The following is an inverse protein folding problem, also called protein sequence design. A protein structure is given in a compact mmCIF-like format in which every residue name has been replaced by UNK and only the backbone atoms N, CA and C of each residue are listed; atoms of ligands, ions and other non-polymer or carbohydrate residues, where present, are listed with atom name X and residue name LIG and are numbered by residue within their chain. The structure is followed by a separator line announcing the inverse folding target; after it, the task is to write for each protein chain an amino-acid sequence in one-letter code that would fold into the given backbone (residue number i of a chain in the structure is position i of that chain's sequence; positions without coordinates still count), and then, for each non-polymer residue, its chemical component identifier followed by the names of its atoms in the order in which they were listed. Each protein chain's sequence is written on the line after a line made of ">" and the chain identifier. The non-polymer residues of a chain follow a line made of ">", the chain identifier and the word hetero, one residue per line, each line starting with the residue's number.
data_IF_734975768011
#
_entry.id   IF_734975768011
#
_cell.length_a   1.000
_cell.length_b   1.000
_cell.length_c   1.000
_cell.angle_alpha   90.00
_cell.angle_beta   90.00
_cell.angle_gamma   90.00
#
_symmetry.space_group_name_H-M   'P 1'
#
loop_
_entity.id
_entity.type
_entity.pdbx_description
1 polymer ?
#
# COMPACT_ATOMS: atom_id res chain seq x y z
N UNK A 1 11.04 10.60 -8.35
CA UNK A 1 9.48 9.36 -8.23
C UNK A 1 9.76 8.23 -7.57
N UNK A 2 10.54 7.64 -8.31
CA UNK A 2 10.85 5.97 -7.60
C UNK A 2 11.06 5.18 -6.79
N UNK A 3 12.40 6.32 -6.21
CA UNK A 3 12.30 6.27 -4.78
C UNK A 3 11.54 5.86 -3.63
N UNK A 4 10.17 6.24 -3.74
CA UNK A 4 8.90 6.74 -2.62
C UNK A 4 8.11 5.45 -2.75
N UNK A 5 8.05 4.73 -3.73
CA UNK A 5 7.16 3.78 -3.41
C UNK A 5 7.19 2.23 -2.40
N UNK A 6 8.87 2.04 -2.77
CA UNK A 6 9.17 1.05 -1.73
C UNK A 6 9.51 1.66 -0.17
N UNK A 7 9.77 2.58 0.26
CA UNK A 7 9.85 3.10 1.34
C UNK A 7 8.80 2.84 1.58
N UNK A 8 7.22 3.87 1.03
CA UNK A 8 5.93 3.88 1.59
C UNK A 8 5.47 2.12 1.91
N UNK A 9 5.87 1.08 0.82
CA UNK A 9 5.51 -0.20 1.33
C UNK A 9 6.12 -0.58 3.11
N UNK A 10 7.45 -0.05 2.44
CA UNK A 10 8.18 -0.47 4.18
C UNK A 10 7.31 0.32 5.57
N UNK A 11 6.45 1.50 5.32
CA UNK A 11 6.27 2.18 6.43
C UNK A 11 5.59 1.55 6.36
N UNK A 12 4.69 0.81 5.43
CA UNK A 12 2.86 0.63 5.69
C UNK A 12 3.23 -0.97 6.58
N UNK A 13 4.06 -1.84 5.84
CA UNK A 13 4.21 -3.08 6.62
C UNK A 13 4.66 -3.05 8.23
N UNK A 14 5.53 -1.95 8.26
CA UNK A 14 5.95 -1.41 9.82
C UNK A 14 4.97 -0.80 10.56
N UNK A 15 4.07 -0.19 10.39
CA UNK A 15 2.64 0.46 10.76
C UNK A 15 1.65 -1.10 11.16
N UNK A 16 1.53 -1.77 10.27
CA UNK A 16 1.14 -3.10 10.98
C UNK A 16 1.75 -4.23 11.63
N UNK A 17 2.71 -3.41 11.84
CA UNK A 17 3.90 -4.59 12.87
C UNK A 17 4.14 -5.92 12.52
N UNK A 18 4.10 -5.77 11.17
CA UNK A 18 4.34 -7.24 10.41
C UNK A 18 6.01 -7.22 10.10
N UNK A 19 6.88 -8.16 10.48
CA UNK A 19 8.18 -8.46 9.94
C UNK A 19 7.91 -8.35 8.25
N UNK A 20 8.79 -8.56 7.53
CA UNK A 20 9.38 -8.62 6.16
C UNK A 20 9.17 -10.37 5.74
N UNK A 21 9.30 -11.13 6.54
CA UNK A 21 8.68 -13.00 6.80
C UNK A 21 7.31 -12.92 7.24
N UNK A 22 6.71 -12.07 7.98
CA UNK A 22 5.16 -12.52 8.28
C UNK A 22 4.85 -11.52 7.04
N UNK A 23 4.87 -10.66 6.52
CA UNK A 23 4.19 -10.25 5.24
C UNK A 23 4.69 -11.08 4.04
N UNK A 24 5.15 -11.81 3.69
CA UNK A 24 5.96 -12.68 3.10
C UNK A 24 5.33 -14.06 3.31
N UNK A 25 4.98 -14.37 4.12
CA UNK A 25 3.82 -15.66 4.55
C UNK A 25 2.78 -15.13 4.41
N UNK A 26 1.91 -14.17 4.41
CA UNK A 26 0.84 -13.87 4.40
C UNK A 26 0.34 -13.27 2.90
N UNK A 27 1.53 -12.92 1.91
CA UNK A 27 1.61 -12.57 0.35
C UNK A 27 1.76 -14.06 -0.30
N UNK A 28 2.32 -14.69 0.67
CA UNK A 28 2.48 -16.10 -0.27
C UNK A 28 3.82 -15.93 -1.15
N UNK A 29 4.72 -15.24 -0.93
CA UNK A 29 6.02 -14.94 -0.71
C UNK A 29 7.05 -15.22 -0.59
N UNK A 30 8.48 -14.85 -0.89
CA UNK A 30 9.63 -14.79 -0.30
C UNK A 30 9.80 -13.69 0.43
N UNK A 31 10.59 -13.91 1.69
CA UNK A 31 11.22 -12.39 2.23
C UNK A 31 12.09 -11.86 1.31
N UNK A 32 12.90 -12.11 0.18
CA UNK A 32 14.22 -11.46 -0.51
C UNK A 32 12.77 -11.34 -1.28
N UNK A 33 11.50 -11.55 -2.09
CA UNK A 33 10.65 -10.60 -2.79
C UNK A 33 10.39 -9.37 -1.85
N UNK A 34 10.17 -9.65 -0.91
CA UNK A 34 8.91 -8.50 -0.18
C UNK A 34 10.29 -7.26 -0.09
N UNK A 35 11.61 -7.44 0.79
CA UNK A 35 13.20 -7.24 0.50
C UNK A 35 13.39 -6.42 -0.83
N UNK A 36 13.32 -6.71 -2.05
CA UNK A 36 13.39 -6.07 -3.26
C UNK A 36 12.18 -5.14 -3.49
N UNK A 37 10.77 -5.40 -3.31
CA UNK A 37 9.80 -4.78 -3.29
C UNK A 37 10.22 -3.12 -2.49
N UNK A 38 10.67 -3.25 -0.78
CA UNK A 38 11.12 -2.28 -0.12
C UNK A 38 12.02 -1.49 -0.58
N UNK A 39 13.17 -2.20 -0.89
CA UNK A 39 14.43 -1.77 -1.35
C UNK A 39 14.41 -1.16 -3.16
N UNK A 40 13.66 -0.74 -3.54
CA UNK A 40 13.24 -0.36 -5.36
C UNK A 40 14.19 -1.57 -5.67
N UNK A 41 14.48 -2.69 -5.54
CA UNK A 41 14.98 -3.49 -6.27
C UNK A 41 14.59 -4.35 -7.48
N UNK A 42 13.07 -4.38 -6.86
CA UNK A 42 11.88 -4.76 -8.28
C UNK A 42 10.56 -4.38 -8.13
N UNK A 43 10.50 -3.29 -9.02
CA UNK A 43 8.67 -3.11 -9.01
C UNK A 43 7.83 -4.17 -8.85
N UNK A 44 6.67 -3.57 -7.45
CA UNK A 44 5.51 -4.88 -8.03
C UNK A 44 4.76 -4.20 -8.69
N UNK A 45 4.13 -5.07 -9.24
CA UNK A 45 2.76 -5.07 -10.08
C UNK A 45 1.87 -3.95 -9.31
N UNK A 46 0.65 -3.64 -10.36
CA UNK A 46 -0.70 -2.84 -9.58
C UNK A 46 -1.27 -4.29 -8.46
N UNK A 47 -1.75 -5.70 -8.80
CA UNK A 47 -1.98 -6.73 -8.11
C UNK A 47 -1.13 -7.02 -6.39
N UNK A 48 0.39 -6.87 -6.76
CA UNK A 48 0.92 -6.96 -5.81
C UNK A 48 1.06 -5.95 -4.87
N UNK A 49 0.72 -4.20 -5.42
CA UNK A 49 0.23 -3.25 -4.37
C UNK A 49 -1.16 -3.46 -3.34
N UNK A 50 -2.07 -3.78 -4.33
CA UNK A 50 -3.54 -4.16 -3.63
C UNK A 50 -3.50 -4.99 -3.06
N UNK A 51 -2.95 -6.25 -2.89
CA UNK A 51 -2.47 -7.42 -2.11
C UNK A 51 -1.98 -6.41 -0.47
N UNK A 52 -0.56 -6.06 -1.01
CA UNK A 52 -0.13 -5.15 -0.05
C UNK A 52 -1.00 -4.19 0.71
N UNK A 53 -2.06 -3.88 0.20
CA UNK A 53 -2.12 -2.84 0.67
C UNK A 53 -3.44 -3.48 1.51
N UNK A 54 -3.92 -4.16 1.73
CA UNK A 54 -5.29 -5.10 2.08
C UNK A 54 -4.59 -6.01 2.94
N UNK A 55 -3.37 -6.52 3.01
CA UNK A 55 -2.23 -6.83 3.96
C UNK A 55 -1.97 -6.23 5.28
N UNK A 56 -1.75 -4.89 5.08
CA UNK A 56 -1.42 -3.87 5.65
C UNK A 56 -2.02 -2.64 5.96
N UNK A 57 -3.60 -3.16 5.86
CA UNK A 57 -4.85 -1.59 6.18
C UNK A 57 -4.25 -0.53 5.26
N UNK A 58 -3.74 -0.25 4.36
CA UNK A 58 -3.14 1.19 3.91
C UNK A 58 -3.82 1.28 2.71
N UNK A 59 -5.17 1.29 2.71
CA UNK A 59 -5.67 1.14 1.39
C UNK A 59 -5.92 2.64 0.88
N UNK A 60 -5.88 3.38 1.97
CA UNK A 60 -6.46 4.80 1.79
C UNK A 60 -4.68 5.64 1.42
N UNK A 61 -3.72 5.09 1.88
CA UNK A 61 -2.16 5.46 1.96
C UNK A 61 -1.78 5.26 0.50
N UNK A 62 -2.36 3.86 -0.24
CA UNK A 62 -1.71 3.45 -1.24
C UNK A 62 -2.25 4.56 -2.29
N UNK A 63 -3.81 4.95 -2.22
CA UNK A 63 -4.85 5.49 -3.05
C UNK A 63 -3.91 6.65 -3.21
N UNK A 64 -3.88 7.82 -2.55
CA UNK A 64 -2.94 9.13 -1.65
C UNK A 64 -1.76 8.98 -2.35
N UNK A 65 -1.01 7.75 -2.67
CA UNK A 65 0.15 7.81 -3.14
C UNK A 65 -0.01 7.99 -5.02
N UNK A 66 -1.05 6.71 -5.13
CA UNK A 66 -1.00 6.44 -6.61
C UNK A 66 -1.54 7.66 -7.43
N UNK A 67 -2.55 8.46 -6.36
CA UNK A 67 -3.63 9.27 -7.39
C UNK A 67 -3.60 10.78 -6.96
N UNK A 68 -2.79 11.01 -5.97
CA UNK A 68 -2.85 12.57 -4.88
C UNK A 68 -4.36 12.48 -4.06
N UNK A 69 -3.98 14.23 -4.19
CA UNK A 69 -5.19 14.51 -3.42
C UNK A 69 -6.52 14.86 -4.13
N UNK A 70 -6.36 14.10 -5.20
CA UNK A 70 -7.74 13.60 -6.14
C UNK A 70 -8.17 12.30 -5.77
N UNK A 71 -7.65 11.53 -5.29
CA UNK A 71 -8.21 9.99 -4.50
C UNK A 71 -8.82 10.43 -3.46
N UNK A 72 -8.05 11.20 -2.50
CA UNK A 72 -8.34 11.19 -1.29
C UNK A 72 -9.80 12.03 -1.64
N UNK A 73 -10.34 12.91 -2.34
CA UNK A 73 -11.32 13.50 -2.72
C UNK A 73 -12.63 12.99 -3.47
N UNK A 74 -11.95 12.06 -3.89
CA UNK A 74 -12.94 11.04 -4.51
C UNK A 74 -13.16 10.07 -3.37
N UNK A 75 -12.71 9.09 -2.37
CA UNK A 75 -13.38 8.42 -1.27
C UNK A 75 -14.23 9.36 -0.56
N UNK A 76 -13.76 10.85 0.17
CA UNK A 76 -14.46 11.70 0.82
C UNK A 76 -16.03 11.87 0.12
N UNK A 77 -16.19 12.17 -0.99
CA UNK A 77 -17.02 12.11 -2.09
C UNK A 77 -18.22 10.79 -2.18
N UNK A 78 -17.42 9.92 -2.12
CA UNK A 78 -18.43 8.40 -1.63
C UNK A 78 -18.88 8.37 -0.65
N UNK A 79 -18.07 8.50 0.61
CA UNK A 79 -18.21 7.68 2.26
C UNK A 79 -19.16 9.28 2.80
N UNK A 80 -18.89 10.67 2.02
CA UNK A 80 -20.14 11.47 2.56
C UNK A 80 -20.98 11.56 1.69
N UNK A 81 -22.48 11.04 2.45
CA UNK A 81 -23.49 10.89 1.67
C UNK A 81 -24.22 12.69 1.34
N UNK A 82 -23.86 12.81 0.26
CA UNK A 82 -24.62 13.91 0.06
C UNK A 82 -26.22 13.96 -0.25
N UNK A 83 -26.71 14.36 1.08
CA UNK A 83 -28.01 14.37 1.32
C UNK A 83 -28.45 14.35 2.61
N UNK A 84 -28.33 15.17 3.20
CA UNK A 84 -29.65 15.61 4.19
C UNK A 84 -29.09 16.71 5.10
N UNK A 85 -30.05 17.69 4.20
CA UNK A 85 -30.67 18.91 4.73
C UNK A 85 -30.20 20.31 4.03
#
# INVERSE_FOLDING_TARGET
>A
MERALGSLLTACRERAGLSQGELADLMNRSQACICRYENNRRQPDLDTIKEWADVTNAREVIVAYLYGADGISMIDRILSPTGTA
#
